data_IF_533842036615
#
_entry.id   IF_533842036615
#
_cell.length_a   1.000
_cell.length_b   1.000
_cell.length_c   1.000
_cell.angle_alpha   90.00
_cell.angle_beta   90.00
_cell.angle_gamma   90.00
#
_symmetry.space_group_name_H-M   'P 1'
#
loop_
_entity.id
_entity.type
_entity.pdbx_description
1 polymer ?
#
# COMPACT_ATOMS: atom_id res chain seq x y z
N UNK A 1 2.87 24.01 -13.88
CA UNK A 1 4.55 23.20 -13.63
C UNK A 1 4.08 21.64 -13.44
N UNK A 2 4.51 21.00 -13.75
CA UNK A 2 4.33 19.10 -13.83
C UNK A 2 4.61 19.06 -12.28
N UNK A 3 3.68 18.54 -11.63
CA UNK A 3 4.31 18.26 -10.34
C UNK A 3 5.11 16.93 -10.38
N UNK A 4 6.62 17.08 -9.51
CA UNK A 4 7.23 15.70 -9.31
C UNK A 4 7.13 15.26 -8.12
N UNK A 5 6.63 13.95 -8.28
CA UNK A 5 6.61 12.92 -6.92
C UNK A 5 7.37 11.92 -7.05
N UNK A 6 7.64 11.55 -5.63
CA UNK A 6 8.67 10.30 -5.22
C UNK A 6 7.60 9.34 -5.26
N UNK A 7 8.11 8.00 -5.59
CA UNK A 7 7.05 7.05 -5.69
C UNK A 7 7.73 5.64 -5.22
N UNK A 8 8.61 5.81 -4.32
CA UNK A 8 9.31 4.67 -3.74
C UNK A 8 10.08 5.77 -2.72
N UNK A 9 10.69 4.69 -1.06
CA UNK A 9 11.33 5.23 -0.16
C UNK A 9 12.62 4.92 -0.87
N UNK A 10 13.89 5.92 -0.16
CA UNK A 10 14.97 5.35 -0.59
C UNK A 10 15.75 4.18 -0.31
N UNK A 11 16.61 3.69 -1.32
CA UNK A 11 16.71 2.60 -1.44
C UNK A 11 18.35 2.51 -1.68
N UNK A 12 19.04 1.18 -1.58
CA UNK A 12 20.50 1.16 -1.94
C UNK A 12 20.34 0.51 -3.80
N UNK A 13 21.44 1.04 -4.52
CA UNK A 13 21.31 0.84 -5.60
C UNK A 13 22.78 0.95 -6.07
N UNK A 14 23.12 -0.45 -5.81
CA UNK A 14 24.96 -0.60 -5.77
C UNK A 14 25.62 0.40 -4.44
N UNK A 15 26.26 1.18 -4.92
CA UNK A 15 27.37 1.66 -4.06
C UNK A 15 26.27 3.05 -4.03
N UNK A 16 25.69 3.55 -4.41
CA UNK A 16 24.50 4.66 -4.63
C UNK A 16 23.20 4.53 -3.75
N UNK A 17 22.96 5.29 -3.32
CA UNK A 17 21.01 5.73 -2.81
C UNK A 17 20.51 5.71 -4.13
N UNK A 18 18.89 5.65 -4.04
CA UNK A 18 18.35 5.95 -5.41
C UNK A 18 16.91 6.02 -4.43
N UNK A 19 15.86 7.12 -5.39
CA UNK A 19 14.74 6.73 -5.31
C UNK A 19 14.27 7.12 -6.47
N UNK A 20 13.11 6.05 -6.63
CA UNK A 20 12.14 6.69 -8.00
C UNK A 20 11.25 7.46 -8.06
N UNK A 21 11.04 8.61 -8.73
CA UNK A 21 10.64 9.69 -8.88
C UNK A 21 9.16 9.64 -10.40
N UNK A 22 8.38 9.63 -10.29
CA UNK A 22 6.97 9.81 -11.13
C UNK A 22 7.50 11.84 -11.77
N UNK A 23 7.25 11.99 -12.69
CA UNK A 23 7.45 12.97 -13.41
C UNK A 23 6.99 13.07 -14.79
N UNK A 24 5.50 13.97 -15.38
CA UNK A 24 5.52 13.98 -16.49
C UNK A 24 4.83 12.48 -16.54
N UNK A 25 4.25 11.59 -15.77
CA UNK A 25 3.69 10.31 -15.74
C UNK A 25 4.65 9.26 -16.55
N UNK A 26 5.69 9.57 -16.26
CA UNK A 26 7.19 8.81 -16.55
C UNK A 26 7.84 8.33 -15.14
N UNK A 27 8.42 7.06 -15.01
CA UNK A 27 9.16 6.95 -13.86
C UNK A 27 10.45 6.55 -14.33
N UNK A 28 10.82 7.80 -12.73
CA UNK A 28 12.78 7.90 -13.31
C UNK A 28 13.09 7.61 -11.78
N UNK A 29 14.89 6.76 -11.80
CA UNK A 29 15.21 6.51 -10.95
C UNK A 29 16.64 7.73 -10.53
N UNK A 30 16.49 8.57 -9.59
CA UNK A 30 17.34 9.72 -8.84
C UNK A 30 18.39 8.67 -8.07
N UNK A 31 19.72 8.56 -8.72
CA UNK A 31 20.80 7.92 -7.78
C UNK A 31 21.76 9.10 -7.15
N UNK A 32 22.36 8.82 -6.21
CA UNK A 32 23.21 9.85 -5.72
C UNK A 32 24.46 9.14 -4.55
N UNK A 33 25.49 9.76 -4.69
CA UNK A 33 26.54 9.32 -3.52
C UNK A 33 26.32 9.81 -1.88
N UNK A 34 26.72 9.59 -1.28
CA UNK A 34 27.25 10.21 0.18
C UNK A 34 26.08 9.53 1.63
N UNK A 35 25.22 10.30 1.87
CA UNK A 35 24.25 10.36 2.77
C UNK A 35 22.86 10.10 2.53
N UNK A 36 21.96 8.59 3.01
CA UNK A 36 20.81 9.06 2.36
C UNK A 36 19.83 9.73 2.68
N UNK A 37 20.06 10.35 3.83
CA UNK A 37 19.15 11.54 4.17
C UNK A 37 19.32 12.66 3.53
N UNK A 38 20.55 13.03 2.59
CA UNK A 38 20.30 14.29 2.05
C UNK A 38 19.88 13.82 0.50
N UNK A 39 18.58 13.63 0.67
CA UNK A 39 18.08 13.69 -0.37
C UNK A 39 17.99 14.99 -1.75
N UNK A 40 18.46 14.57 -3.21
CA UNK A 40 18.60 15.40 -4.17
C UNK A 40 17.34 16.35 -4.11
N UNK A 41 17.70 17.31 -4.26
CA UNK A 41 16.47 18.85 -4.44
C UNK A 41 16.32 18.36 -5.69
N UNK A 42 14.89 18.48 -6.18
CA UNK A 42 14.52 18.38 -7.85
C UNK A 42 13.65 19.52 -7.98
N UNK A 43 14.05 20.34 -7.48
CA UNK A 43 13.11 21.66 -7.58
C UNK A 43 13.07 22.37 -9.53
N UNK A 44 14.43 21.93 -10.13
CA UNK A 44 14.53 21.93 -11.33
C UNK A 44 14.39 20.28 -12.32
N UNK A 45 13.92 19.65 -11.37
CA UNK A 45 13.57 18.09 -12.17
C UNK A 45 12.85 18.22 -14.32
N UNK A 46 13.98 17.13 -14.69
CA UNK A 46 14.42 16.03 -14.84
C UNK A 46 16.09 16.52 -14.12
N UNK A 47 16.44 17.77 -14.32
CA UNK A 47 18.01 18.35 -13.76
C UNK A 47 17.82 18.43 -12.38
N UNK A 48 19.01 17.21 -12.04
CA UNK A 48 19.37 16.98 -10.62
C UNK A 48 20.69 16.91 -9.48
N UNK A 49 21.21 18.40 -9.49
CA UNK A 49 22.74 18.79 -9.14
C UNK A 49 22.84 17.42 -8.25
N UNK A 50 24.52 16.93 -8.52
CA UNK A 50 24.81 16.17 -7.83
C UNK A 50 24.70 14.55 -7.92
N UNK A 51 23.40 14.42 -8.63
CA UNK A 51 22.51 13.39 -8.48
C UNK A 51 22.71 12.72 -10.42
N UNK A 52 22.34 11.10 -10.56
CA UNK A 52 22.06 10.77 -11.64
C UNK A 52 20.33 10.67 -11.85
N UNK A 53 19.78 10.81 -13.31
CA UNK A 53 18.56 10.70 -13.55
C UNK A 53 18.80 9.98 -14.97
N UNK A 54 17.67 8.67 -14.42
CA UNK A 54 17.52 7.53 -15.42
C UNK A 54 16.28 7.11 -15.78
N UNK A 55 15.94 7.29 -16.90
CA UNK A 55 14.18 6.68 -17.16
C UNK A 55 14.54 5.42 -17.15
N UNK A 56 12.81 4.58 -16.39
CA UNK A 56 12.26 3.54 -16.10
C UNK A 56 11.56 2.89 -16.76
N UNK A 57 12.03 1.84 -17.51
CA UNK A 57 10.94 1.44 -18.56
C UNK A 57 10.46 0.62 -18.09
N UNK A 58 9.32 0.46 -18.87
CA UNK A 58 8.10 -0.20 -18.03
C UNK A 58 7.10 -1.31 -19.06
N UNK A 59 6.51 -2.00 -18.85
CA UNK A 59 5.78 -2.79 -19.51
C UNK A 59 4.49 -1.87 -20.34
N UNK A 60 3.67 -2.29 -21.09
CA UNK A 60 2.77 -0.93 -22.03
C UNK A 60 1.68 -1.01 -20.80
N UNK A 61 0.91 -2.04 -20.38
CA UNK A 61 0.57 -1.77 -18.92
C UNK A 61 0.58 -1.27 -18.35
N UNK A 62 1.84 -1.27 -16.95
CA UNK A 62 1.84 -0.18 -16.70
C UNK A 62 2.36 1.03 -16.95
N UNK A 63 2.61 1.18 -18.19
CA UNK A 63 3.10 2.68 -19.02
C UNK A 63 1.09 2.63 -19.30
N UNK A 64 0.90 2.56 -19.42
CA UNK A 64 -0.87 3.14 -19.79
C UNK A 64 -1.62 3.41 -18.81
N UNK A 65 -1.50 2.80 -17.22
CA UNK A 65 -1.79 3.02 -16.11
C UNK A 65 -1.06 4.18 -15.52
N UNK A 66 0.54 4.84 -15.60
CA UNK A 66 0.61 5.69 -15.56
C UNK A 66 0.00 7.19 -16.41
N UNK A 67 0.08 6.55 -17.98
CA UNK A 67 -0.70 7.62 -18.67
C UNK A 67 -1.66 7.70 -18.06
N UNK A 68 -2.64 7.42 -17.38
CA UNK A 68 -4.00 7.68 -16.45
C UNK A 68 -4.35 7.93 -15.40
N UNK A 69 -3.11 8.07 -14.62
CA UNK A 69 -3.22 8.24 -13.16
C UNK A 69 -2.13 9.43 -12.30
N UNK A 70 -2.08 9.67 -11.31
CA UNK A 70 -1.17 10.61 -10.51
C UNK A 70 -0.93 10.06 -9.28
N UNK A 71 0.43 9.89 -8.56
CA UNK A 71 0.75 9.61 -7.27
C UNK A 71 0.49 10.53 -6.28
N UNK A 72 -0.32 9.76 -5.38
CA UNK A 72 -1.37 9.87 -4.55
C UNK A 72 -0.01 9.92 -3.05
N UNK A 73 0.32 8.80 -3.20
CA UNK A 73 1.31 8.46 -1.92
C UNK A 73 1.71 7.66 -1.73
N UNK A 74 3.24 6.95 -1.16
CA UNK A 74 4.52 5.67 -1.51
C UNK A 74 4.43 5.98 0.32
N UNK A 75 4.57 4.11 0.07
CA UNK A 75 5.28 3.60 1.27
C UNK A 75 6.45 2.42 1.29
N UNK A 76 6.83 2.06 1.99
CA UNK A 76 8.06 0.74 1.88
C UNK A 76 7.08 -0.56 1.22
N UNK A 77 6.09 -0.83 1.08
CA UNK A 77 5.75 -1.85 0.38
C UNK A 77 4.81 -1.77 -0.55
N UNK A 78 4.53 -0.48 -1.26
CA UNK A 78 3.66 -0.17 -2.52
C UNK A 78 3.86 1.44 -2.62
N UNK A 79 3.14 1.85 -4.08
CA UNK A 79 2.50 3.57 -3.75
C UNK A 79 1.48 3.51 -3.97
N UNK A 80 0.45 4.35 -4.49
CA UNK A 80 -0.91 4.53 -4.45
C UNK A 80 -1.26 5.88 -5.33
N UNK A 81 -1.62 5.39 -6.17
CA UNK A 81 -2.19 6.18 -7.50
C UNK A 81 -3.96 6.75 -7.50
N UNK A 82 -3.82 7.43 -8.33
CA UNK A 82 -5.15 8.21 -8.44
C UNK A 82 -5.71 8.07 -9.82
N UNK A 83 -6.38 7.42 -10.53
CA UNK A 83 -7.13 6.78 -12.03
C UNK A 83 -7.69 8.83 -11.97
N UNK A 84 -7.28 9.29 -13.64
CA UNK A 84 -7.95 10.63 -13.37
C UNK A 84 -9.48 10.21 -14.33
N UNK A 85 -10.64 10.49 -13.61
CA UNK A 85 -11.90 10.41 -13.92
C UNK A 85 -11.74 11.01 -15.17
N UNK A 86 -12.63 9.45 -15.86
CA UNK A 86 -13.14 9.57 -17.20
C UNK A 86 -14.94 9.39 -16.95
N UNK A 87 -15.43 10.50 -17.39
CA UNK A 87 -16.53 10.37 -16.98
C UNK A 87 -17.22 8.63 -17.82
N UNK A 88 -18.11 8.07 -16.88
CA UNK A 88 -18.93 7.08 -16.94
C UNK A 88 -18.23 5.77 -17.70
N UNK A 89 -17.23 5.74 -17.14
CA UNK A 89 -16.14 4.65 -17.00
C UNK A 89 -16.50 3.99 -16.04
N UNK A 90 -16.46 2.50 -15.80
CA UNK A 90 -16.70 1.39 -14.46
C UNK A 90 -15.48 1.69 -13.20
N UNK A 91 -15.01 2.49 -14.26
CA UNK A 91 -13.49 2.86 -13.18
C UNK A 91 -13.55 3.79 -11.85
N UNK A 92 -14.96 4.29 -12.27
CA UNK A 92 -15.48 5.33 -11.10
C UNK A 92 -15.74 5.13 -9.82
N UNK A 93 -15.97 3.29 -9.38
CA UNK A 93 -16.02 2.65 -7.92
C UNK A 93 -14.89 2.43 -7.59
N UNK A 94 -13.89 2.14 -8.47
CA UNK A 94 -12.44 1.80 -8.00
C UNK A 94 -11.23 2.89 -8.63
N UNK A 95 -11.52 3.85 -8.17
CA UNK A 95 -10.23 4.83 -8.56
C UNK A 95 -8.75 4.87 -8.11
N UNK A 96 -8.85 3.81 -7.03
CA UNK A 96 -7.56 4.44 -6.48
C UNK A 96 -6.83 3.16 -6.90
N UNK A 97 -5.58 3.00 -6.97
CA UNK A 97 -4.68 2.12 -7.62
C UNK A 97 -3.32 1.90 -6.51
N UNK A 98 -3.39 0.29 -5.74
CA UNK A 98 -2.00 0.01 -5.20
C UNK A 98 -1.17 -0.80 -5.98
N UNK A 99 0.05 -0.47 -5.98
CA UNK A 99 0.82 -0.44 -7.21
C UNK A 99 2.48 -0.78 -6.76
N UNK A 100 2.88 -2.02 -7.45
CA UNK A 100 4.50 -2.23 -6.87
C UNK A 100 5.72 -1.48 -7.78
N UNK A 101 6.49 -1.12 -7.10
CA UNK A 101 7.73 -0.94 -7.74
C UNK A 101 9.04 -2.12 -8.12
N UNK A 102 8.33 -2.81 -7.60
CA UNK A 102 9.74 -3.98 -7.79
C UNK A 102 8.89 -5.24 -7.71
N UNK A 103 9.86 -6.54 -7.44
CA UNK A 103 9.56 -7.68 -7.75
C UNK A 103 8.93 -8.11 -6.52
N UNK A 104 9.65 -7.49 -5.43
CA UNK A 104 9.39 -7.85 -3.93
C UNK A 104 8.00 -7.95 -3.85
N UNK A 105 7.41 -6.47 -3.98
CA UNK A 105 6.40 -5.38 -3.74
C UNK A 105 5.63 -6.48 -4.71
N UNK A 106 5.61 -6.74 -5.68
CA UNK A 106 4.30 -7.85 -6.76
C UNK A 106 3.97 -8.96 -5.74
N UNK A 107 4.75 -9.40 -5.30
CA UNK A 107 4.91 -10.80 -4.38
C UNK A 107 4.11 -10.18 -3.30
N UNK A 108 4.27 -9.27 -2.58
CA UNK A 108 3.51 -8.65 -1.38
C UNK A 108 2.21 -7.96 -1.69
N UNK A 109 1.58 -7.58 -3.06
CA UNK A 109 0.75 -6.96 -3.71
C UNK A 109 -0.33 -8.04 -4.06
N UNK A 110 0.34 -9.16 -4.53
CA UNK A 110 -0.20 -10.35 -5.01
C UNK A 110 -1.43 -11.22 -3.95
N UNK A 111 -0.43 -11.58 -3.04
CA UNK A 111 -1.08 -11.84 -1.20
C UNK A 111 -2.12 -11.22 -0.84
N UNK A 112 -1.78 -9.56 -0.93
CA UNK A 112 -2.85 -9.35 -0.15
C UNK A 112 -3.76 -8.65 -1.13
N UNK A 113 -3.98 -8.70 -2.78
CA UNK A 113 -5.11 -8.61 -3.00
C UNK A 113 -5.96 -9.47 -3.44
N UNK A 114 -5.06 -11.53 -3.07
CA UNK A 114 -6.24 -12.33 -2.99
C UNK A 114 -6.44 -12.58 -1.75
N UNK A 115 -6.28 -12.13 -0.50
CA UNK A 115 -6.80 -12.05 0.20
C UNK A 115 -8.12 -10.60 0.56
N UNK A 116 -7.80 -9.66 0.03
CA UNK A 116 -8.50 -8.74 0.01
C UNK A 116 -9.95 -9.26 -0.75
N UNK A 117 -9.63 -9.92 -1.86
CA UNK A 117 -10.61 -9.91 -2.73
C UNK A 117 -11.61 -10.72 -2.05
N UNK A 118 -10.93 -12.22 -1.36
CA UNK A 118 -11.50 -13.09 -0.60
C UNK A 118 -12.62 -12.54 0.57
N UNK A 119 -12.27 -11.20 1.58
CA UNK A 119 -12.61 -10.93 2.22
C UNK A 119 -13.89 -10.05 1.71
N UNK A 120 -13.81 -9.86 0.45
CA UNK A 120 -14.71 -8.26 0.05
C UNK A 120 -15.92 -9.70 -0.61
N UNK A 121 -15.44 -10.73 -1.32
CA UNK A 121 -16.68 -11.64 -1.66
C UNK A 121 -17.60 -12.17 -0.33
N UNK A 122 -17.04 -12.13 0.52
CA UNK A 122 -17.58 -12.46 2.15
C UNK A 122 -17.82 -11.61 2.83
N UNK A 123 -18.15 -10.03 2.37
CA UNK A 123 -18.81 -8.97 3.02
C UNK A 123 -17.59 -8.52 4.35
N UNK A 124 -16.70 -8.79 4.35
CA UNK A 124 -15.87 -8.42 5.58
C UNK A 124 -16.01 -7.12 5.68
N UNK A 125 -15.95 -6.55 6.91
CA UNK A 125 -15.44 -4.81 6.92
C UNK A 125 -14.00 -4.75 6.64
N UNK A 126 -13.59 -4.90 5.17
CA UNK A 126 -12.14 -3.88 4.70
C UNK A 126 -12.28 -3.36 3.32
N UNK A 127 -11.78 -2.72 3.08
CA UNK A 127 -12.08 -2.05 1.81
C UNK A 127 -11.99 -2.99 0.67
N UNK A 128 -12.99 -2.14 -0.69
CA UNK A 128 -13.44 -2.88 -2.06
C UNK A 128 -12.62 -2.89 -2.84
N UNK A 129 -11.73 -4.06 -3.36
CA UNK A 129 -11.39 -4.11 -4.40
C UNK A 129 -11.72 -4.38 -5.71
N UNK A 130 -11.09 -3.73 -6.90
CA UNK A 130 -12.07 -4.65 -7.81
C UNK A 130 -11.92 -5.97 -8.05
N UNK A 131 -12.40 -6.89 -9.05
CA UNK A 131 -12.31 -8.34 -9.24
C UNK A 131 -11.09 -8.62 -10.45
N UNK A 132 -11.18 -7.78 -10.98
CA UNK A 132 -9.43 -7.61 -11.87
C UNK A 132 -8.42 -7.24 -11.28
N UNK A 133 -7.26 -8.00 -11.39
CA UNK A 133 -5.69 -7.26 -11.16
C UNK A 133 -5.20 -6.48 -12.35
N UNK A 134 -4.53 -5.74 -11.45
CA UNK A 134 -3.70 -5.00 -12.54
C UNK A 134 -3.14 -5.90 -12.93
N UNK A 135 -2.31 -6.27 -14.27
CA UNK A 135 -1.69 -7.43 -14.97
C UNK A 135 -0.63 -7.46 -16.11
N UNK A 136 0.51 -7.63 -15.34
CA UNK A 136 1.23 -7.70 -17.26
C UNK A 136 2.19 -8.59 -17.59
N UNK A 137 2.82 -9.09 -18.23
CA UNK A 137 3.98 -10.01 -18.89
C UNK A 137 4.59 -10.79 -17.37
N UNK A 138 4.68 -9.96 -16.26
CA UNK A 138 5.36 -10.50 -15.18
C UNK A 138 4.30 -10.61 -13.95
N UNK A 139 3.01 -10.88 -14.35
CA UNK A 139 1.84 -11.52 -13.64
C UNK A 139 0.66 -10.19 -12.69
N UNK A 140 0.83 -10.17 -11.41
CA UNK A 140 -0.30 -8.99 -10.75
C UNK A 140 1.38 -7.90 -10.06
N UNK A 141 1.02 -6.67 -10.58
CA UNK A 141 1.72 -5.44 -10.48
C UNK A 141 0.91 -4.58 -9.87
N UNK A 142 -0.10 -4.49 -9.81
CA UNK A 142 -1.63 -3.91 -8.73
C UNK A 142 -2.32 -4.19 -8.92
N UNK A 143 -4.00 -3.38 -7.84
CA UNK A 143 -4.69 -3.86 -7.73
C UNK A 143 -5.64 -2.42 -7.79
N UNK A 144 -7.10 -2.66 -8.21
CA UNK A 144 -8.06 -1.02 -8.14
C UNK A 144 -8.70 -1.01 -6.94
N UNK A 145 -8.92 -0.05 -5.89
CA UNK A 145 -9.82 -0.28 -4.94
C UNK A 145 -10.53 0.91 -4.87
N UNK A 146 -11.35 1.14 -3.79
CA UNK A 146 -12.57 1.98 -3.90
C UNK A 146 -11.83 3.15 -2.77
N UNK A 147 -12.22 4.37 -2.78
CA UNK A 147 -11.57 5.63 -2.07
C UNK A 147 -11.97 5.46 -0.72
N UNK A 148 -11.45 5.63 0.08
CA UNK A 148 -11.31 5.86 1.56
C UNK A 148 -11.20 6.88 2.40
N UNK A 149 -11.56 6.99 2.81
CA UNK A 149 -11.73 8.82 4.13
C UNK A 149 -10.52 8.36 4.79
N UNK A 150 -9.61 9.00 5.45
CA UNK A 150 -8.71 9.04 6.72
C UNK A 150 -9.47 9.40 8.03
N UNK A 151 -9.69 8.44 8.93
CA UNK A 151 -9.97 8.97 10.55
C UNK A 151 -9.28 10.03 10.48
N UNK A 152 -10.30 11.55 10.67
CA UNK A 152 -9.72 12.64 10.98
C UNK A 152 -9.63 13.20 12.89
N UNK A 153 -8.93 13.48 13.59
CA UNK A 153 -8.74 13.72 14.88
C UNK A 153 -10.09 13.72 15.62
N UNK A 154 -10.86 14.20 15.42
CA UNK A 154 -12.26 14.60 15.92
C UNK A 154 -12.86 13.52 15.63
N UNK A 155 -12.79 12.56 14.64
CA UNK A 155 -13.94 11.13 15.08
C UNK A 155 -13.15 9.94 15.65
N UNK A 156 -14.29 10.18 17.06
CA UNK A 156 -13.83 9.43 18.29
C UNK A 156 -14.15 7.72 17.73
N UNK A 157 -13.24 7.12 17.05
CA UNK A 157 -13.52 5.55 16.89
C UNK A 157 -13.13 4.96 17.97
N UNK A 158 -14.44 4.25 18.39
CA UNK A 158 -14.38 3.24 19.75
C UNK A 158 -12.89 1.97 19.83
N UNK A 159 -12.51 1.60 20.62
CA UNK A 159 -12.01 0.45 20.78
C UNK A 159 -12.59 -1.12 20.19
N UNK A 160 -13.54 -0.46 21.14
CA UNK A 160 -14.96 -2.04 20.22
C UNK A 160 -15.16 -2.17 18.91
N UNK A 161 -15.55 -0.81 18.61
CA UNK A 161 -15.98 -0.92 17.02
C UNK A 161 -14.49 -1.38 15.62
N UNK A 162 -13.66 -1.28 16.51
CA UNK A 162 -12.45 -1.89 15.57
C UNK A 162 -12.45 -3.21 16.05
N UNK A 163 -12.75 -3.45 17.05
CA UNK A 163 -12.67 -5.19 17.48
C UNK A 163 -13.86 -5.71 16.74
N UNK A 164 -15.11 -5.12 16.50
CA UNK A 164 -16.10 -5.48 15.94
C UNK A 164 -15.64 -6.58 14.58
N UNK A 165 -14.97 -5.09 13.72
CA UNK A 165 -14.31 -5.32 12.86
C UNK A 165 -13.26 -6.37 12.14
N UNK A 166 -12.45 -5.91 13.07
CA UNK A 166 -11.22 -7.50 13.16
C UNK A 166 -11.93 -8.43 13.23
N UNK A 167 -13.45 -8.75 14.33
CA UNK A 167 -13.35 -10.35 14.78
C UNK A 167 -14.06 -10.69 13.44
N UNK A 168 -14.33 -10.26 12.85
CA UNK A 168 -15.10 -10.48 11.35
C UNK A 168 -14.53 -10.91 10.33
N UNK A 169 -13.40 -10.00 10.49
CA UNK A 169 -11.98 -10.90 9.55
C UNK A 169 -11.62 -11.99 10.07
N UNK A 170 -11.54 -12.69 11.60
CA UNK A 170 -11.02 -13.28 11.84
C UNK A 170 -12.09 -14.64 11.86
N UNK A 171 -13.27 -13.90 11.65
CA UNK A 171 -14.11 -14.89 11.23
C UNK A 171 -14.08 -16.02 9.94
N UNK A 172 -13.31 -15.23 9.11
CA UNK A 172 -12.64 -15.61 7.85
C UNK A 172 -11.78 -16.72 7.76
N UNK A 173 -11.06 -16.74 8.91
CA UNK A 173 -9.86 -17.16 9.14
C UNK A 173 -8.55 -16.62 8.38
N UNK A 174 -8.66 -15.19 8.49
CA UNK A 174 -7.46 -14.05 8.44
C UNK A 174 -7.04 -13.26 9.65
N UNK A 175 -5.68 -13.53 9.62
CA UNK A 175 -5.13 -12.65 10.66
C UNK A 175 -4.08 -11.47 9.62
N UNK A 176 -4.63 -10.33 10.33
CA UNK A 176 -4.13 -8.87 9.77
C UNK A 176 -2.44 -8.92 9.77
N UNK A 177 -2.36 -9.38 10.97
CA UNK A 177 -0.41 -8.97 11.32
C UNK A 177 0.13 -7.81 11.14
N UNK A 178 -0.12 -6.57 10.98
CA UNK A 178 -0.29 -5.45 10.68
C UNK A 178 -1.23 -4.19 11.21
N UNK A 179 -1.98 -4.60 12.47
CA UNK A 179 -3.21 -3.76 13.43
C UNK A 179 -2.51 -2.34 13.79
N UNK A 180 -2.91 -1.62 13.30
CA UNK A 180 -2.66 -0.46 13.81
C UNK A 180 -3.70 0.97 13.71
N UNK A 181 -4.14 2.06 13.91
CA UNK A 181 -5.04 2.92 13.89
C UNK A 181 -5.00 4.10 12.63
N UNK A 182 -3.81 3.50 11.66
CA UNK A 182 -3.21 4.10 10.43
C UNK A 182 -4.30 3.27 9.74
N UNK A 183 -4.51 1.87 9.84
CA UNK A 183 -5.17 0.82 9.00
C UNK A 183 -6.47 0.95 9.52
N UNK A 184 -6.74 1.58 9.87
CA UNK A 184 -8.17 1.60 10.11
C UNK A 184 -8.76 2.98 9.28
N UNK A 185 -9.87 2.82 8.72
CA UNK A 185 -10.06 4.18 7.35
C UNK A 185 -11.88 3.76 7.11
N UNK A 186 -12.39 4.83 6.89
CA UNK A 186 -13.64 5.07 6.76
C UNK A 186 -13.88 4.82 5.22
N UNK A 187 -14.78 3.97 4.35
CA UNK A 187 -15.66 4.02 3.47
C UNK A 187 -16.53 4.80 3.08
N UNK A 188 -17.00 5.25 1.50
CA UNK A 188 -18.02 5.93 1.63
C UNK A 188 -19.43 6.16 2.18
N UNK A 189 -19.93 4.93 2.69
CA UNK A 189 -21.05 4.49 3.13
C UNK A 189 -20.74 5.14 5.03
N UNK A 190 -19.43 5.77 5.34
CA UNK A 190 -19.53 6.17 6.42
C UNK A 190 -18.68 4.71 7.23
N UNK A 191 -18.86 3.79 7.04
CA UNK A 191 -18.53 2.50 7.96
C UNK A 191 -16.74 2.35 8.19
N UNK A 192 -16.70 1.62 9.23
CA UNK A 192 -15.41 1.22 9.18
C UNK A 192 -14.71 0.19 8.52
N UNK A 193 -13.68 0.60 8.03
CA UNK A 193 -13.06 -0.63 7.31
C UNK A 193 -12.09 -0.73 7.80
N UNK A 194 -11.04 -1.87 7.59
CA UNK A 194 -9.58 -2.28 7.47
C UNK A 194 -8.78 -2.42 6.12
N UNK A 195 -7.20 -1.54 6.31
CA UNK A 195 -7.03 -1.80 5.02
C UNK A 195 -5.35 -2.20 5.29
N UNK A 196 -4.44 -2.65 4.06
CA UNK A 196 -3.39 -3.13 4.64
C UNK A 196 -2.94 -4.49 4.69
N UNK A 197 -3.32 -5.24 3.82
CA UNK A 197 -3.59 -6.84 4.17
C UNK A 197 -1.85 -6.84 3.45
N UNK A 198 -1.26 -6.37 3.29
CA UNK A 198 0.12 -6.77 2.52
C UNK A 198 0.79 -8.27 3.37
N UNK A 199 1.12 -7.93 4.91
CA UNK A 199 1.44 -8.57 6.13
C UNK A 199 0.49 -9.84 6.42
N UNK A 200 -0.82 -9.68 5.59
CA UNK A 200 -1.68 -10.86 6.35
C UNK A 200 -1.26 -12.18 5.39
N UNK A 201 -2.06 -13.12 6.35
CA UNK A 201 -2.13 -14.78 6.21
C UNK A 201 -3.62 -15.31 7.04
N UNK A 202 -3.60 -16.40 6.63
CA UNK A 202 -4.33 -17.20 7.36
C UNK A 202 -3.88 -18.33 8.37
N UNK A 203 -4.90 -18.12 9.26
CA UNK A 203 -4.62 -18.25 11.03
C UNK A 203 -3.91 -20.17 11.04
N UNK A 204 -3.00 -20.28 11.77
CA UNK A 204 -2.26 -21.40 11.34
C UNK A 204 -1.13 -21.41 10.50
N UNK A 205 -0.78 -20.97 9.59
CA UNK A 205 -0.39 -20.88 8.16
C UNK A 205 1.42 -20.07 8.87
N UNK A 206 2.11 -20.79 8.77
CA UNK A 206 3.87 -20.08 8.98
C UNK A 206 3.37 -18.72 8.45
N UNK A 207 4.49 -17.64 8.83
CA UNK A 207 4.38 -16.14 8.87
C UNK A 207 5.85 -16.29 7.88
N UNK A 208 5.90 -15.77 6.65
CA UNK A 208 7.24 -15.76 5.73
C UNK A 208 8.09 -14.68 6.30
N UNK A 209 9.34 -14.93 6.60
CA UNK A 209 10.17 -13.74 7.50
C UNK A 209 9.75 -12.47 7.24
N UNK A 210 9.97 -12.45 5.38
CA UNK A 210 9.61 -10.55 5.41
C UNK A 210 8.26 -9.74 5.97
N UNK A 211 7.34 -11.04 6.35
CA UNK A 211 6.52 -10.37 6.84
C UNK A 211 6.05 -10.81 8.57
N UNK A 212 6.73 -10.82 8.90
CA UNK A 212 7.43 -11.62 10.82
C UNK A 212 6.84 -9.61 11.12
N UNK A 213 5.60 -10.07 12.18
CA UNK A 213 5.45 -8.50 12.91
C UNK A 213 6.60 -8.47 14.30
N UNK A 214 7.13 -7.61 14.74
CA UNK A 214 8.03 -7.08 15.44
C UNK A 214 7.21 -7.47 17.38
N UNK A 215 6.15 -7.53 16.87
CA UNK A 215 5.18 -7.91 18.62
C UNK A 215 5.11 -8.78 18.25
N UNK A 216 5.00 -10.19 17.66
CA UNK A 216 4.69 -11.53 17.57
C UNK A 216 6.06 -12.87 16.90
N UNK A 217 6.25 -12.94 17.94
CA UNK A 217 7.54 -13.87 17.87
C UNK A 217 6.96 -15.39 17.40
N UNK A 218 5.87 -15.97 17.50
CA UNK A 218 5.86 -17.60 17.17
C UNK A 218 6.07 -17.36 15.90
N UNK A 219 5.82 -18.79 14.82
CA UNK A 219 6.39 -18.95 13.34
C UNK A 219 4.89 -19.03 12.42
N UNK A 220 3.83 -19.09 13.59
CA UNK A 220 2.43 -19.34 12.93
C UNK A 220 1.66 -18.08 12.85
N UNK A 221 0.81 -17.83 11.90
CA UNK A 221 0.04 -16.57 11.77
C UNK A 221 -1.07 -17.27 13.25
N UNK A 222 -1.70 -15.48 14.47
CA UNK A 222 -2.58 -16.46 15.31
C UNK A 222 -3.24 -15.02 15.63
N UNK A 223 -4.18 -14.98 15.64
CA UNK A 223 -5.47 -14.13 16.07
C UNK A 223 -4.90 -13.50 17.48
N UNK A 224 -4.47 -13.81 17.91
CA UNK A 224 -3.42 -13.40 19.26
C UNK A 224 -2.66 -12.45 18.63
N UNK A 225 -1.85 -12.46 18.06
CA UNK A 225 -0.98 -11.10 17.14
C UNK A 225 -2.12 -10.08 16.85
N UNK A 226 -2.88 -9.79 16.38
CA UNK A 226 -3.69 -8.71 16.14
C UNK A 226 -4.41 -8.32 17.50
N UNK A 227 -4.80 -8.90 18.77
CA UNK A 227 -5.30 -8.61 19.64
C UNK A 227 -4.10 -8.16 20.46
N UNK A 228 -2.73 -8.28 20.47
CA UNK A 228 -1.32 -7.69 21.14
C UNK A 228 -1.21 -6.46 20.43
N UNK A 229 -1.33 -6.58 19.19
CA UNK A 229 -1.28 -5.13 18.40
C UNK A 229 -2.65 -4.06 18.68
N UNK A 230 -3.59 -4.49 18.94
CA UNK A 230 -4.68 -3.80 19.08
C UNK A 230 -4.41 -3.06 21.04
N UNK A 231 -4.28 -4.12 21.69
CA UNK A 231 -4.29 -4.06 23.29
C UNK A 231 -3.15 -2.46 23.26
N UNK A 232 -1.35 -3.17 22.67
CA UNK A 232 -0.84 -1.99 22.60
C UNK A 232 -1.08 -0.94 22.10
N UNK A 233 -1.79 -0.27 21.32
CA UNK A 233 -2.12 0.57 20.31
C UNK A 233 -2.44 1.69 21.48
N UNK A 234 -4.17 1.02 22.33
CA UNK A 234 -4.83 1.41 23.08
C UNK A 234 -4.18 1.42 24.93
N UNK A 235 -2.94 1.01 25.16
CA UNK A 235 -2.19 1.06 26.24
C UNK A 235 -1.16 2.37 26.43
N UNK A 236 -0.95 2.23 25.15
CA UNK A 236 0.63 3.32 24.83
C UNK A 236 0.53 4.06 22.82
N UNK A 237 -0.27 4.86 23.11
CA UNK A 237 -1.09 5.11 21.48
C UNK A 237 0.32 6.31 21.25
N UNK A 238 1.28 6.39 21.82
CA UNK A 238 2.72 6.65 21.16
C UNK A 238 3.71 6.21 20.92
N UNK A 239 3.67 4.62 20.81
CA UNK A 239 5.02 3.82 21.00
C UNK A 239 5.22 3.36 19.60
#
# INVERSE_FOLDING_TARGET
MSKTAQVTDTYKFGDLYAANIDFQRQEYRVSWRGDWRNFPDLGSFPQVPGATVAFISHSPEVDELWAKSQVLRYGADSHIRLLDQEPGSGEEQFPVCKVAANDRQRRFIQDEFEILRDLGLNAAPTVQVHPEPLVDGKGIFGFRMERLLAIGPDTAVGKSEIFKCLKQIHEKGVVHNDLHPMNVMMNGQGQLVLIDFGRSGRVGNKIPTEKRSPWWRAELYSFEADQISLDRFFSNPFS
#
